data_IF_127665390896
#
_entry.id   IF_127665390896
#
_cell.length_a   1.000
_cell.length_b   1.000
_cell.length_c   1.000
_cell.angle_alpha   90.00
_cell.angle_beta   90.00
_cell.angle_gamma   90.00
#
_symmetry.space_group_name_H-M   'P 1'
#
loop_
_entity.id
_entity.type
_entity.pdbx_description
1 polymer ?
#
# COMPACT_ATOMS: atom_id res chain seq x y z
N UNK A 1 -7.58 16.54 5.40
CA UNK A 1 -7.45 14.85 5.30
C UNK A 1 -5.99 13.93 5.65
N UNK A 2 -6.24 13.12 6.89
CA UNK A 2 -4.73 12.26 7.06
C UNK A 2 -4.78 10.82 6.56
N UNK A 3 -3.95 10.60 6.49
CA UNK A 3 -3.99 8.75 5.72
C UNK A 3 -2.73 8.39 5.98
N UNK A 4 -3.27 6.88 6.69
CA UNK A 4 -2.56 6.04 7.15
C UNK A 4 -2.30 4.87 6.70
N UNK A 5 -1.27 4.33 6.30
CA UNK A 5 -1.02 3.08 5.20
C UNK A 5 -0.49 2.42 6.12
N UNK A 6 -1.25 1.45 6.06
CA UNK A 6 -0.69 0.36 7.01
C UNK A 6 -0.35 -1.14 6.09
N UNK A 7 0.64 -1.65 5.98
CA UNK A 7 1.26 -3.41 6.11
C UNK A 7 1.55 -3.97 7.10
N UNK A 8 0.58 -4.69 6.68
CA UNK A 8 0.90 -6.32 7.97
C UNK A 8 1.49 -7.42 6.96
N UNK A 9 2.82 -7.49 6.91
CA UNK A 9 3.75 -8.55 6.28
C UNK A 9 4.59 -9.39 7.52
N UNK A 10 3.96 -10.30 7.58
CA UNK A 10 5.09 -11.43 8.91
C UNK A 10 5.95 -11.88 7.75
N UNK A 11 6.37 -11.19 6.59
CA UNK A 11 7.71 -11.69 5.74
C UNK A 11 8.14 -10.96 5.10
N UNK A 12 8.49 -9.83 6.12
CA UNK A 12 9.17 -8.47 5.75
C UNK A 12 11.10 -9.38 5.68
N UNK A 13 10.97 -10.43 6.27
CA UNK A 13 12.29 -11.27 6.31
C UNK A 13 12.74 -11.47 5.00
N UNK A 14 11.46 -11.69 3.93
CA UNK A 14 12.03 -12.32 2.33
C UNK A 14 11.44 -11.21 2.14
N UNK A 15 11.45 -10.13 2.20
CA UNK A 15 11.08 -9.02 0.90
C UNK A 15 12.95 -8.34 1.02
N UNK A 16 13.88 -9.07 1.76
CA UNK A 16 15.16 -8.43 1.28
C UNK A 16 15.38 -9.45 -0.19
N UNK A 17 15.10 -8.83 -0.74
CA UNK A 17 15.42 -9.01 -2.67
C UNK A 17 17.10 -8.50 -2.72
N UNK A 18 18.02 -9.22 -1.49
CA UNK A 18 19.31 -9.29 -2.22
C UNK A 18 19.40 -11.16 -2.45
N UNK A 19 19.14 -11.97 -2.98
CA UNK A 19 19.24 -13.01 -3.53
C UNK A 19 21.20 -13.22 -3.58
N UNK A 20 21.59 -13.48 -2.28
CA UNK A 20 23.31 -14.27 -1.39
C UNK A 20 22.67 -14.66 -0.22
N UNK A 21 22.20 -15.86 0.13
CA UNK A 21 21.88 -16.63 1.16
C UNK A 21 20.93 -16.37 2.05
N UNK A 22 19.67 -16.92 2.42
CA UNK A 22 18.62 -16.67 3.22
C UNK A 22 19.20 -16.61 4.91
N UNK A 23 20.49 -17.65 5.28
CA UNK A 23 20.83 -17.87 6.16
C UNK A 23 22.10 -16.79 6.89
N UNK A 24 21.96 -15.68 5.86
CA UNK A 24 22.93 -14.61 7.23
C UNK A 24 21.94 -13.45 7.77
N UNK A 25 22.42 -12.84 9.02
CA UNK A 25 21.80 -11.83 9.50
C UNK A 25 21.94 -10.52 8.46
N UNK A 26 22.29 -10.57 7.52
CA UNK A 26 22.59 -9.19 6.46
C UNK A 26 21.51 -9.14 5.67
N UNK A 27 20.90 -10.20 5.61
CA UNK A 27 19.29 -10.48 4.65
C UNK A 27 18.30 -9.86 5.59
N UNK A 28 18.91 -9.00 6.44
CA UNK A 28 17.40 -9.06 7.32
C UNK A 28 17.71 -6.88 7.41
N UNK A 29 17.69 -6.26 6.74
CA UNK A 29 17.70 -4.91 5.93
C UNK A 29 16.87 -4.28 5.47
N UNK A 30 15.70 -3.28 6.74
CA UNK A 30 14.93 -2.13 5.06
C UNK A 30 15.98 -0.92 5.12
N UNK A 31 16.38 -0.57 3.59
CA UNK A 31 16.51 0.46 3.28
C UNK A 31 18.26 0.11 4.06
N UNK A 32 18.74 -1.16 3.99
CA UNK A 32 20.31 -0.96 4.56
C UNK A 32 20.00 -0.74 5.88
N UNK A 33 19.03 -0.74 6.88
CA UNK A 33 19.20 -0.51 8.43
C UNK A 33 18.22 -2.21 8.74
N UNK A 34 19.53 -2.27 10.17
CA UNK A 34 18.73 -3.65 10.65
C UNK A 34 17.61 -3.06 11.17
N UNK A 35 16.88 -4.52 11.62
CA UNK A 35 15.65 -4.18 12.49
C UNK A 35 15.65 -3.33 13.47
N UNK A 36 16.82 -3.25 14.24
CA UNK A 36 17.20 -2.43 15.75
C UNK A 36 17.15 -1.22 15.14
N UNK A 37 17.25 -0.75 14.29
CA UNK A 37 17.91 0.47 13.62
C UNK A 37 16.42 1.23 13.20
N UNK A 38 15.48 0.17 12.53
CA UNK A 38 14.29 0.65 12.24
C UNK A 38 13.77 1.78 13.50
N UNK A 39 13.02 2.67 13.33
CA UNK A 39 11.89 3.55 14.09
C UNK A 39 10.43 2.48 14.67
N UNK A 40 10.61 2.47 15.75
CA UNK A 40 9.47 1.87 16.49
C UNK A 40 8.56 3.01 17.00
N UNK A 41 8.65 4.27 16.70
CA UNK A 41 8.07 5.31 16.84
C UNK A 41 8.15 6.58 15.18
N UNK A 42 6.85 7.10 15.67
CA UNK A 42 6.94 8.23 14.11
C UNK A 42 7.76 8.86 13.77
N UNK A 43 8.35 8.65 12.75
CA UNK A 43 9.70 9.34 12.40
C UNK A 43 9.83 10.14 11.03
N UNK A 44 10.11 10.84 10.66
CA UNK A 44 10.16 11.34 9.62
C UNK A 44 10.79 10.80 8.42
N UNK A 45 10.26 10.42 7.32
CA UNK A 45 10.66 9.48 6.24
C UNK A 45 11.93 10.18 5.63
N UNK A 46 12.27 11.30 5.51
CA UNK A 46 13.35 12.03 5.13
C UNK A 46 14.50 11.30 6.65
N UNK A 47 14.04 11.74 7.72
CA UNK A 47 15.55 11.60 8.56
C UNK A 47 15.59 9.83 8.28
N UNK A 48 14.87 9.07 7.79
CA UNK A 48 15.36 7.63 7.88
C UNK A 48 16.07 7.60 6.80
N UNK A 49 15.63 8.14 5.65
CA UNK A 49 16.25 8.05 4.43
C UNK A 49 17.69 9.32 4.34
N UNK A 50 18.11 9.54 5.72
CA UNK A 50 19.08 10.80 5.60
C UNK A 50 20.39 9.35 6.71
N UNK A 51 19.25 8.84 7.21
CA UNK A 51 20.12 7.40 8.48
C UNK A 51 20.98 6.59 7.53
N UNK A 52 20.08 5.79 6.69
CA UNK A 52 20.29 4.99 5.67
C UNK A 52 21.53 5.08 4.72
N UNK A 53 21.71 6.57 4.66
CA UNK A 53 22.68 6.94 3.69
C UNK A 53 22.31 7.35 2.26
N UNK A 54 21.14 6.68 1.86
CA UNK A 54 20.60 6.97 0.20
C UNK A 54 21.09 8.30 0.16
N UNK A 55 20.99 8.31 -1.34
CA UNK A 55 21.23 10.05 -1.63
C UNK A 55 19.34 10.57 -1.52
N UNK A 56 19.88 11.67 -1.36
CA UNK A 56 18.45 12.48 -0.83
C UNK A 56 18.42 13.34 -2.15
N UNK A 57 16.81 13.69 -2.01
CA UNK A 57 16.69 14.41 -3.39
C UNK A 57 16.88 16.22 -3.10
N UNK A 58 17.29 16.68 -4.27
CA UNK A 58 17.56 17.94 -4.26
C UNK A 58 16.80 18.79 -4.42
N UNK A 59 15.48 18.62 -5.08
CA UNK A 59 14.57 19.55 -4.96
C UNK A 59 13.74 20.02 -3.93
N UNK A 60 13.40 21.12 -4.27
CA UNK A 60 12.54 21.66 -2.58
C UNK A 60 11.38 20.99 -2.33
N UNK A 61 10.50 20.48 -3.03
CA UNK A 61 9.13 19.81 -2.95
C UNK A 61 9.72 18.81 -2.53
N UNK A 62 10.22 17.83 -3.05
CA UNK A 62 10.75 16.78 -2.63
C UNK A 62 11.07 16.30 -1.27
N UNK A 63 12.08 17.18 -0.83
CA UNK A 63 12.09 17.33 0.07
C UNK A 63 10.92 17.41 1.41
N UNK A 64 10.16 18.90 1.28
CA UNK A 64 9.32 19.21 1.95
C UNK A 64 8.04 17.85 1.75
N UNK A 65 7.75 16.86 1.13
CA UNK A 65 6.80 16.11 1.00
C UNK A 65 7.73 15.01 1.95
N UNK A 66 9.26 14.20 1.25
CA UNK A 66 9.35 13.79 2.46
C UNK A 66 9.61 13.51 3.72
N UNK A 67 9.83 15.46 4.08
CA UNK A 67 9.42 15.40 5.49
C UNK A 67 7.97 15.49 6.30
N UNK A 68 6.99 15.44 5.05
CA UNK A 68 5.79 15.36 5.96
C UNK A 68 5.13 13.85 5.80
N UNK A 69 6.06 12.87 5.91
CA UNK A 69 5.68 11.51 5.48
C UNK A 69 6.29 11.16 6.80
N UNK A 70 5.44 10.56 7.91
CA UNK A 70 5.85 9.97 8.60
C UNK A 70 5.98 8.36 8.74
N UNK A 71 6.85 7.56 9.01
CA UNK A 71 6.83 6.19 9.01
C UNK A 71 7.51 5.42 10.47
N UNK A 72 6.60 4.36 10.67
CA UNK A 72 6.89 3.66 11.96
C UNK A 72 6.98 2.19 11.61
N UNK A 73 7.72 1.41 11.87
CA UNK A 73 7.83 0.09 11.67
C UNK A 73 7.10 -0.83 13.06
N UNK A 74 6.28 -1.87 12.79
CA UNK A 74 5.85 -2.71 13.38
C UNK A 74 6.69 -4.36 13.75
N UNK A 75 7.13 -4.33 15.47
CA UNK A 75 7.75 -5.53 15.72
C UNK A 75 7.53 -6.50 16.17
N UNK A 76 7.80 -7.45 16.58
CA UNK A 76 7.61 -8.53 17.89
C UNK A 76 8.98 -9.01 18.15
N UNK A 77 9.76 -8.53 19.01
CA UNK A 77 11.15 -8.70 19.64
C UNK A 77 12.15 -8.31 17.88
N UNK A 78 12.80 -9.18 17.86
CA UNK A 78 13.15 -8.66 16.83
C UNK A 78 12.81 -8.75 15.05
N UNK A 79 11.71 -9.41 15.37
CA UNK A 79 11.33 -10.33 13.98
C UNK A 79 10.16 -8.53 13.33
N UNK A 80 10.36 -8.32 12.77
CA UNK A 80 9.56 -7.37 11.71
C UNK A 80 8.28 -7.70 11.52
N UNK A 81 7.29 -7.75 11.39
CA UNK A 81 5.87 -7.61 11.41
C UNK A 81 5.27 -6.39 10.37
N UNK A 82 5.71 -5.72 9.89
CA UNK A 82 4.81 -4.66 9.37
C UNK A 82 5.76 -3.49 9.28
N UNK A 83 5.14 -2.15 8.67
CA UNK A 83 5.02 -0.64 9.01
C UNK A 83 3.79 -0.01 8.46
N UNK A 84 4.12 1.50 9.07
CA UNK A 84 2.81 2.28 8.56
C UNK A 84 3.88 3.20 8.13
N UNK A 85 2.89 3.99 7.32
CA UNK A 85 3.18 5.61 6.67
C UNK A 85 2.22 6.32 6.80
N UNK A 86 2.46 7.22 7.27
CA UNK A 86 1.03 8.54 7.43
C UNK A 86 1.79 9.94 7.16
N UNK A 87 0.65 10.14 5.98
CA UNK A 87 1.17 11.96 6.11
C UNK A 87 -0.35 12.34 6.39
N UNK A 88 -0.75 13.84 6.83
CA UNK A 88 -1.36 14.51 7.52
C UNK A 88 -1.46 15.90 6.40
N UNK A 89 -2.50 15.99 6.40
CA UNK A 89 -3.11 17.47 5.48
C UNK A 89 -2.45 17.08 4.20
N UNK A 90 -3.10 16.35 3.42
CA UNK A 90 -2.64 15.47 2.10
C UNK A 90 -3.58 16.29 1.09
N UNK A 91 -2.68 16.98 0.14
CA UNK A 91 -3.12 17.54 -0.92
C UNK A 91 -2.96 16.41 -2.08
N UNK A 92 -4.24 16.95 -3.36
CA UNK A 92 -3.75 16.19 -4.17
C UNK A 92 -2.13 15.86 -4.93
N UNK A 93 -1.40 16.59 -4.85
CA UNK A 93 -0.07 16.09 -5.13
C UNK A 93 0.54 15.71 -4.42
N UNK A 94 0.42 15.97 -3.17
CA UNK A 94 0.76 14.63 -1.83
C UNK A 94 0.70 13.40 -2.20
N UNK A 95 -0.52 13.22 -2.59
CA UNK A 95 -1.35 11.75 -3.03
C UNK A 95 -0.58 11.08 -3.95
N UNK A 96 -0.22 11.88 -4.89
CA UNK A 96 0.83 11.64 -6.47
C UNK A 96 1.86 11.12 -5.82
N UNK A 97 2.49 11.78 -5.01
CA UNK A 97 3.77 11.42 -4.51
C UNK A 97 4.24 10.58 -3.31
N UNK A 98 2.84 10.11 -2.55
CA UNK A 98 3.28 9.24 -1.97
C UNK A 98 2.78 8.00 -2.42
N UNK A 99 2.02 8.20 -3.22
CA UNK A 99 1.99 6.86 -4.85
C UNK A 99 3.34 6.70 -5.22
N UNK A 100 4.19 7.71 -5.98
CA UNK A 100 5.30 6.96 -6.11
C UNK A 100 6.52 6.57 -5.23
N UNK A 101 6.66 7.46 -3.96
CA UNK A 101 6.87 7.01 -2.97
C UNK A 101 7.01 5.46 -2.39
N UNK A 102 5.89 4.86 -2.81
CA UNK A 102 5.34 3.27 -2.69
C UNK A 102 6.18 2.31 -3.56
N UNK A 103 6.09 2.89 -5.02
CA UNK A 103 6.36 2.32 -5.84
C UNK A 103 7.69 2.62 -6.21
N UNK A 104 8.84 3.23 -5.66
CA UNK A 104 10.38 3.43 -5.56
C UNK A 104 10.48 2.41 -4.11
N UNK A 105 9.88 2.55 -3.17
CA UNK A 105 10.31 1.55 -1.95
C UNK A 105 9.81 -0.47 -2.52
N UNK A 106 9.68 -0.77 -3.58
CA UNK A 106 9.62 -2.36 -3.84
C UNK A 106 10.91 -2.80 -4.65
N UNK A 107 11.20 -3.13 -4.13
CA UNK A 107 12.81 -3.32 -4.60
C UNK A 107 12.99 -4.38 -5.81
N UNK A 108 12.04 -4.93 -6.06
CA UNK A 108 11.58 -6.20 -7.33
C UNK A 108 11.96 -6.07 -8.20
N UNK A 109 11.64 -4.62 -9.54
CA UNK A 109 11.70 -4.37 -10.70
C UNK A 109 11.84 -3.36 -11.04
N UNK A 110 12.99 -3.22 -12.26
CA UNK A 110 13.75 -2.44 -12.98
C UNK A 110 12.39 -0.96 -13.09
N UNK A 111 12.92 0.20 -12.80
CA UNK A 111 12.24 1.63 -12.61
C UNK A 111 11.82 1.75 -13.87
N UNK A 112 11.83 0.58 -15.44
CA UNK A 112 11.54 1.27 -16.87
C UNK A 112 10.34 0.58 -17.73
N UNK A 113 9.32 -0.45 -16.29
CA UNK A 113 7.68 -0.54 -16.78
C UNK A 113 7.12 0.24 -16.29
N UNK A 114 6.71 1.64 -16.88
CA UNK A 114 5.45 2.00 -16.81
C UNK A 114 3.91 1.69 -16.04
N UNK A 115 4.70 0.71 -15.63
CA UNK A 115 3.23 -1.18 -15.31
C UNK A 115 3.40 -1.40 -14.13
N UNK A 116 4.33 -0.95 -12.97
CA UNK A 116 4.27 -1.49 -11.51
C UNK A 116 3.42 -0.38 -10.44
N UNK A 117 1.87 -1.03 -10.92
CA UNK A 117 1.26 -0.13 -10.37
C UNK A 117 0.51 -1.68 -9.35
N UNK A 118 1.56 -1.83 -8.94
CA UNK A 118 0.51 -3.15 -7.99
C UNK A 118 -0.34 -3.44 -7.01
N UNK A 119 -0.68 -2.11 -6.68
CA UNK A 119 -1.47 -2.09 -5.98
C UNK A 119 -2.33 -0.77 -6.41
N UNK A 120 -3.13 -0.10 -7.30
CA UNK A 120 -4.02 -0.01 -8.17
C UNK A 120 -4.35 1.51 -7.33
N UNK A 121 -4.80 1.66 -5.81
CA UNK A 121 -4.93 2.78 -4.94
C UNK A 121 -4.22 3.69 -5.05
N UNK A 122 -2.72 3.66 -5.56
CA UNK A 122 -2.23 4.51 -5.68
C UNK A 122 -2.54 5.95 -6.55
N UNK A 123 -3.38 6.04 -7.43
CA UNK A 123 -4.05 7.09 -8.28
C UNK A 123 -5.57 7.92 -7.97
N UNK A 124 -5.21 7.91 -6.08
CA UNK A 124 -5.99 8.62 -5.51
C UNK A 124 -6.41 10.21 -5.97
N UNK A 125 -7.65 10.41 -6.04
CA UNK A 125 -7.97 12.10 -6.65
C UNK A 125 -8.65 12.79 -5.31
N UNK A 126 -7.66 13.83 -4.44
CA UNK A 126 -8.87 14.53 -3.48
C UNK A 126 -8.64 15.60 -3.75
N UNK A 127 -10.42 16.52 -3.53
CA UNK A 127 -10.40 17.91 -4.25
C UNK A 127 -10.24 18.61 -2.79
N UNK A 128 -10.41 17.88 -1.36
CA UNK A 128 -10.92 18.88 -0.34
C UNK A 128 -12.28 18.69 0.48
N UNK A 129 -13.02 17.59 -0.85
CA UNK A 129 -14.63 17.61 -0.68
C UNK A 129 -15.23 16.12 -0.73
N UNK A 130 -14.27 15.91 -2.10
CA UNK A 130 -14.45 14.39 -2.76
C UNK A 130 -13.17 13.68 -2.50
N UNK A 131 -12.92 12.06 -1.79
CA UNK A 131 -12.08 11.43 -2.21
C UNK A 131 -12.39 10.49 -3.32
N UNK A 132 -11.64 10.12 -4.55
CA UNK A 132 -12.23 9.47 -5.92
C UNK A 132 -10.62 8.44 -5.14
N UNK A 133 -11.17 6.87 -4.96
CA UNK A 133 -10.56 5.87 -5.21
C UNK A 133 -10.81 5.08 -6.44
N UNK A 134 -9.64 4.70 -7.34
CA UNK A 134 -10.09 4.09 -8.42
C UNK A 134 -9.84 2.69 -8.05
N UNK A 135 -10.96 1.62 -8.12
CA UNK A 135 -10.80 0.00 -8.00
C UNK A 135 -11.23 -0.10 -9.45
N UNK A 136 -11.91 -0.09 -10.80
CA UNK A 136 -11.63 -0.48 -11.89
C UNK A 136 -10.29 -1.27 -12.90
N UNK A 137 -8.95 -0.37 -12.40
CA UNK A 137 -8.06 -0.85 -12.96
C UNK A 137 -6.70 -1.87 -12.51
N UNK A 138 -6.91 -1.40 -11.05
CA UNK A 138 -6.43 -2.35 -10.30
C UNK A 138 -5.98 -3.88 -10.40
N UNK A 139 -4.94 -4.52 -10.66
CA UNK A 139 -4.94 -5.90 -11.10
C UNK A 139 -5.37 -6.66 -9.76
N UNK A 140 -5.23 -6.32 -8.61
CA UNK A 140 -5.73 -6.96 -7.24
C UNK A 140 -7.19 -7.27 -7.91
N UNK A 141 -8.62 -5.64 -8.18
CA UNK A 141 -9.33 -5.79 -8.36
C UNK A 141 -9.78 -6.66 -9.20
N UNK A 142 -9.21 -6.44 -10.67
CA UNK A 142 -9.77 -6.78 -11.93
C UNK A 142 -9.49 -8.33 -11.68
N UNK A 143 -8.80 -9.41 -11.20
CA UNK A 143 -8.97 -10.47 -10.86
C UNK A 143 -10.27 -10.96 -10.35
N UNK A 144 -10.93 -10.64 -9.23
CA UNK A 144 -11.74 -10.42 -8.51
C UNK A 144 -13.08 -10.80 -9.24
N UNK A 145 -13.27 -10.19 -10.55
CA UNK A 145 -14.47 -8.98 -11.44
C UNK A 145 -14.76 -10.27 -12.19
N UNK A 146 -14.18 -11.65 -12.37
CA UNK A 146 -14.64 -12.60 -13.33
C UNK A 146 -14.22 -13.96 -13.13
N UNK A 147 -15.21 -14.63 -12.69
CA UNK A 147 -15.12 -16.37 -12.80
C UNK A 147 -15.15 -17.12 -14.35
N UNK A 148 -15.61 -16.76 -15.29
CA UNK A 148 -16.07 -16.62 -16.35
C UNK A 148 -14.57 -16.70 -17.42
N UNK A 149 -13.70 -17.68 -17.45
CA UNK A 149 -12.60 -17.41 -18.61
C UNK A 149 -12.78 -16.34 -19.74
N UNK A 150 -12.30 -15.22 -20.10
CA UNK A 150 -11.79 -14.51 -21.02
C UNK A 150 -10.66 -14.03 -20.55
N UNK A 151 -9.04 -14.20 -21.09
CA UNK A 151 -8.49 -13.68 -22.11
C UNK A 151 -7.99 -12.16 -21.57
N UNK A 152 -8.19 -11.48 -20.51
CA UNK A 152 -8.07 -10.34 -19.81
C UNK A 152 -6.82 -10.28 -18.94
N UNK A 153 -5.82 -9.92 -19.45
CA UNK A 153 -4.38 -9.38 -19.41
C UNK A 153 -3.65 -10.65 -18.97
N UNK A 154 -2.39 -11.28 -19.88
CA UNK A 154 -1.45 -12.02 -19.22
C UNK A 154 -0.74 -11.79 -17.72
N UNK A 155 -1.16 -10.36 -17.56
CA UNK A 155 -0.52 -9.56 -16.84
C UNK A 155 -1.39 -9.81 -15.08
N UNK A 156 -2.32 -9.53 -15.36
CA UNK A 156 -3.32 -9.69 -14.36
C UNK A 156 -3.26 -11.41 -13.17
N UNK A 157 -2.72 -12.72 -13.95
CA UNK A 157 -2.61 -13.50 -13.96
C UNK A 157 -0.73 -13.52 -13.37
N UNK A 158 -0.20 -12.80 -13.93
CA UNK A 158 1.17 -12.72 -13.33
C UNK A 158 1.90 -11.66 -12.37
N UNK A 159 0.51 -10.78 -12.23
CA UNK A 159 0.62 -10.22 -10.81
C UNK A 159 0.39 -11.14 -9.35
N UNK A 160 -1.18 -11.79 -9.52
CA UNK A 160 -1.18 -13.05 -9.16
C UNK A 160 -0.59 -13.81 -8.64
N UNK A 161 0.08 -14.58 -9.77
CA UNK A 161 1.02 -15.42 -9.61
C UNK A 161 2.26 -14.80 -8.78
N UNK A 162 2.81 -14.01 -8.83
CA UNK A 162 3.58 -12.98 -8.49
C UNK A 162 3.22 -12.76 -6.92
N UNK A 163 1.86 -12.95 -6.78
CA UNK A 163 1.70 -12.44 -5.41
C UNK A 163 1.41 -13.92 -4.36
N UNK A 164 0.92 -14.95 -4.95
CA UNK A 164 0.38 -15.91 -4.98
C UNK A 164 2.19 -17.06 -4.46
N UNK A 165 3.19 -16.64 -5.38
CA UNK A 165 4.24 -17.43 -5.25
C UNK A 165 5.53 -16.47 -4.00
N UNK A 166 5.30 -15.25 -4.46
CA UNK A 166 6.34 -14.22 -3.54
C UNK A 166 5.60 -13.89 -2.17
N UNK A 167 4.08 -14.50 -1.30
CA UNK A 167 3.54 -14.38 -0.47
C UNK A 167 3.36 -15.65 -0.09
N UNK A 168 3.42 -16.56 -0.85
CA UNK A 168 3.00 -17.79 -0.47
C UNK A 168 3.12 -18.38 0.87
N UNK A 169 1.70 -18.11 1.46
CA UNK A 169 1.87 -18.32 3.26
C UNK A 169 2.18 -17.41 4.08
N UNK A 170 1.96 -16.27 3.42
CA UNK A 170 2.15 -14.80 3.87
C UNK A 170 0.45 -14.42 3.87
N UNK A 171 0.18 -13.49 5.19
CA UNK A 171 -0.99 -13.12 5.29
C UNK A 171 -0.54 -11.47 4.59
N UNK A 172 -0.43 -10.87 3.63
CA UNK A 172 -0.19 -10.01 2.66
C UNK A 172 -1.92 -8.78 3.12
N UNK A 173 -1.60 -7.96 4.58
CA UNK A 173 -2.69 -7.22 4.19
C UNK A 173 -2.50 -5.69 3.79
N UNK A 174 -3.04 -5.43 3.29
CA UNK A 174 -3.10 -3.60 3.23
C UNK A 174 -4.46 -2.62 3.81
N UNK A 175 -3.77 -1.83 4.59
CA UNK A 175 -5.33 -1.22 5.11
C UNK A 175 -4.80 0.71 5.45
N UNK A 176 -5.36 1.04 4.31
CA UNK A 176 -5.61 2.48 3.91
C UNK A 176 -6.44 3.17 5.46
N UNK A 177 -6.76 3.79 6.25
CA UNK A 177 -7.10 4.99 7.35
C UNK A 177 -7.37 6.53 6.50
N UNK A 178 -8.81 6.80 6.18
CA UNK A 178 -8.60 7.83 5.63
C UNK A 178 -9.40 8.91 6.64
N UNK A 179 -8.81 9.91 7.44
CA UNK A 179 -9.25 10.83 8.44
C UNK A 179 -9.76 12.14 7.87
N UNK A 180 -10.76 12.20 7.83
CA UNK A 180 -11.29 14.02 7.35
C UNK A 180 -11.47 14.97 8.01
N UNK A 181 -11.48 16.09 8.01
CA UNK A 181 -11.62 17.11 8.73
C UNK A 181 -12.93 17.49 9.15
N UNK A 182 -13.90 17.47 7.77
CA UNK A 182 -15.27 17.48 7.80
C UNK A 182 -15.86 15.91 8.06
N UNK A 183 -17.33 15.89 7.89
CA UNK A 183 -17.86 14.52 8.21
C UNK A 183 -18.03 14.08 7.11
N UNK A 184 -17.97 12.62 6.85
CA UNK A 184 -18.29 11.51 5.42
C UNK A 184 -20.29 11.97 5.89
N UNK A 185 -20.47 12.27 4.77
CA UNK A 185 -21.75 12.49 4.17
C UNK A 185 -22.37 10.91 3.65
N UNK A 186 -21.44 10.60 2.55
CA UNK A 186 -21.90 9.87 1.81
C UNK A 186 -20.57 8.47 1.17
N UNK A 187 -20.39 7.56 1.57
CA UNK A 187 -19.64 6.71 0.44
C UNK A 187 -20.30 5.90 -0.55
N UNK A 188 -20.55 6.37 -1.56
CA UNK A 188 -20.34 5.50 -2.82
C UNK A 188 -19.56 4.63 -3.65
N UNK A 189 -20.20 3.26 -4.61
CA UNK A 189 -19.56 2.62 -4.79
C UNK A 189 -20.03 1.08 -4.29
N UNK A 190 -19.98 0.40 -4.16
CA UNK A 190 -20.42 -0.86 -3.62
C UNK A 190 -18.62 -2.00 -3.74
N UNK A 191 -18.57 -1.98 -2.15
CA UNK A 191 -17.02 -3.08 -2.22
C UNK A 191 -17.27 -3.07 -0.80
N UNK A 192 -17.08 -4.27 -1.16
CA UNK A 192 -16.46 -5.27 0.31
C UNK A 192 -15.20 -5.14 1.09
N UNK A 193 -14.72 -4.48 0.82
CA UNK A 193 -13.42 -3.31 0.99
C UNK A 193 -13.25 -2.69 2.24
N UNK A 194 -14.41 -1.73 1.65
CA UNK A 194 -14.09 -0.41 2.82
C UNK A 194 -15.50 -0.31 3.64
N UNK A 195 -15.00 0.43 4.81
CA UNK A 195 -15.90 0.14 6.08
C UNK A 195 -15.83 2.09 6.58
N UNK A 196 -16.69 1.91 7.40
CA UNK A 196 -17.23 3.48 7.96
C UNK A 196 -17.10 3.38 9.17
N UNK A 197 -16.13 2.79 10.17
CA UNK A 197 -16.47 3.07 11.83
C UNK A 197 -16.73 4.34 12.43
N UNK A 198 -16.44 5.14 12.19
CA UNK A 198 -17.27 6.97 12.41
C UNK A 198 -17.47 7.54 11.37
N UNK A 199 -17.92 8.76 12.07
CA UNK A 199 -18.51 10.08 10.96
C UNK A 199 -17.87 10.80 10.37
N UNK A 200 -15.68 10.42 10.63
CA UNK A 200 -14.98 11.14 10.29
C UNK A 200 -13.90 10.08 9.60
N UNK A 201 -14.42 9.04 9.84
CA UNK A 201 -12.92 7.78 8.89
C UNK A 201 -13.57 6.82 7.67
N UNK A 202 -13.11 6.76 7.35
CA UNK A 202 -13.03 5.45 5.89
C UNK A 202 -11.94 4.56 6.20
N UNK A 203 -11.86 3.76 6.24
CA UNK A 203 -10.91 2.43 5.95
C UNK A 203 -10.88 1.60 4.83
N UNK A 204 -10.33 1.39 4.20
CA UNK A 204 -9.84 0.62 3.45
C UNK A 204 -8.91 -0.60 3.44
N UNK A 205 -9.46 -1.84 3.47
CA UNK A 205 -8.67 -3.02 3.77
C UNK A 205 -8.75 -4.07 2.89
N UNK A 206 -7.31 -4.33 1.80
CA UNK A 206 -6.99 -5.38 1.06
C UNK A 206 -6.43 -6.46 1.89
N UNK A 207 -6.86 -7.62 2.17
CA UNK A 207 -6.48 -8.92 2.59
C UNK A 207 -6.48 -9.97 1.56
N UNK A 208 -5.12 -10.36 0.41
CA UNK A 208 -4.88 -10.91 -0.29
C UNK A 208 -4.93 -12.45 -0.15
N UNK A 209 -5.09 -12.85 1.23
CA UNK A 209 -5.65 -14.49 1.94
C UNK A 209 -7.10 -14.41 1.46
N UNK A 210 -7.45 -13.64 1.73
CA UNK A 210 -9.26 -13.40 2.34
C UNK A 210 -9.64 -13.62 1.07
N UNK A 211 -9.21 -12.57 -0.31
CA UNK A 211 -8.99 -12.47 -1.40
C UNK A 211 -9.20 -14.07 -2.29
N UNK A 212 -7.84 -15.04 -2.07
CA UNK A 212 -7.95 -16.03 -3.14
C UNK A 212 -8.54 -17.23 -1.99
N UNK A 213 -8.83 -16.52 -0.96
CA UNK A 213 -9.55 -18.04 -0.64
C UNK A 213 -11.28 -17.74 -0.79
N UNK A 214 -11.64 -16.68 -0.68
CA UNK A 214 -12.91 -16.41 -1.55
C UNK A 214 -13.07 -16.91 -3.21
N UNK A 215 -12.22 -16.83 -3.90
CA UNK A 215 -11.96 -17.46 -5.36
C UNK A 215 -11.73 -18.80 -5.35
N UNK A 216 -11.12 -19.12 -4.15
CA UNK A 216 -11.00 -20.96 -4.12
C UNK A 216 -12.72 -21.73 -3.65
N UNK A 217 -13.43 -20.72 -2.59
CA UNK A 217 -14.93 -21.16 -2.50
C UNK A 217 -15.52 -20.86 -3.07
N UNK A 218 -14.97 -20.34 -4.41
CA UNK A 218 -16.52 -20.15 -5.68
C UNK A 218 -17.28 -18.80 -5.43
N UNK A 219 -16.61 -17.61 -3.98
CA UNK A 219 -17.33 -16.41 -4.14
C UNK A 219 -16.81 -15.99 -4.85
N UNK A 220 -17.86 -15.18 -5.66
CA UNK A 220 -17.28 -13.93 -6.46
C UNK A 220 -17.59 -12.88 -5.18
N UNK A 221 -16.81 -11.90 -5.14
CA UNK A 221 -17.08 -10.05 -4.94
C UNK A 221 -17.86 -10.18 -5.48
N UNK A 222 -19.26 -9.04 -5.20
CA UNK A 222 -20.13 -8.35 -5.79
C UNK A 222 -19.71 -7.47 -7.00
N UNK A 223 -19.88 -7.51 -8.17
CA UNK A 223 -18.85 -6.43 -8.73
C UNK A 223 -18.63 -5.14 -8.22
N UNK A 224 -17.07 -5.28 -7.92
CA UNK A 224 -16.81 -3.42 -7.51
C UNK A 224 -17.18 -2.62 -8.11
N UNK A 225 -17.73 -1.58 -8.18
CA UNK A 225 -17.46 -0.11 -8.89
C UNK A 225 -16.71 0.15 -9.38
N UNK A 226 -15.96 0.63 -10.17
CA UNK A 226 -15.09 1.63 -10.87
C UNK A 226 -14.32 2.29 -9.98
N UNK A 227 -15.05 2.41 -9.22
CA UNK A 227 -14.63 3.53 -8.60
C UNK A 227 -15.24 3.58 -6.77
N UNK A 228 -14.48 3.95 -5.88
CA UNK A 228 -14.90 4.12 -4.39
C UNK A 228 -15.37 5.67 -4.34
N UNK A 229 -16.21 6.75 -4.37
CA UNK A 229 -16.26 8.04 -4.35
C UNK A 229 -16.49 8.33 -2.55
N UNK A 230 -15.76 9.09 -1.86
CA UNK A 230 -16.32 9.71 -0.32
C UNK A 230 -16.47 10.98 -0.54
N UNK A 231 -17.73 11.75 0.13
CA UNK A 231 -18.06 12.69 -0.26
C UNK A 231 -17.89 13.10 1.46
N UNK A 232 -17.18 14.39 1.70
CA UNK A 232 -17.23 15.22 2.60
C UNK A 232 -18.31 16.02 2.49
N UNK A 233 -18.50 16.72 3.87
CA UNK A 233 -19.15 18.00 4.63
C UNK A 233 -18.16 19.46 4.81
#
# INVERSE_FOLDING_TARGET
>A
MEIVMKIDDRMLDEINLNHENPDTPESRKFNGLSASELPVSWTRFYALEKKSGRPLPKDRDSVRFLESVLVKFDTEGEMLTGFRMKISHANAEDLRRFSQLFRDMNPGKQADSQDNNALGIFDMQWDGEKLVIPTGEDPVFKELKNPERDTTTVRAKETLNFFRTAFRGANFVITYTFVFEGNIRKINGKHDFITQPDQHTAVLKIDLMEIMEAEAKGKTFEKPDETIVILID
#
